data_IF_929552098680
#
_entry.id   IF_929552098680
#
_cell.length_a   1.000
_cell.length_b   1.000
_cell.length_c   1.000
_cell.angle_alpha   90.00
_cell.angle_beta   90.00
_cell.angle_gamma   90.00
#
_symmetry.space_group_name_H-M   'P 1'
#
loop_
_entity.id
_entity.type
_entity.pdbx_description
1 polymer ?
#
# COMPACT_ATOMS: atom_id res chain seq x y z
N UNK A 1 7.64 8.78 -2.99
CA UNK A 1 8.43 7.63 -2.32
C UNK A 1 8.41 6.21 -2.55
N UNK A 2 9.18 5.81 -4.06
CA UNK A 2 8.45 4.30 -4.59
C UNK A 2 8.52 3.45 -2.84
N UNK A 3 7.28 2.50 -3.45
CA UNK A 3 7.21 1.17 -2.48
C UNK A 3 8.37 0.47 -2.43
N UNK A 4 9.09 0.57 -1.54
CA UNK A 4 10.55 -0.50 -1.15
C UNK A 4 10.72 -2.16 -0.76
N UNK A 5 9.42 -2.60 -1.06
CA UNK A 5 9.58 -3.95 -1.76
C UNK A 5 7.98 -3.95 -2.00
N UNK A 6 7.59 -5.11 -2.71
CA UNK A 6 6.60 -5.89 -3.11
C UNK A 6 4.85 -6.14 -1.70
N UNK A 7 5.47 -6.75 -0.45
CA UNK A 7 4.76 -6.03 0.34
C UNK A 7 4.12 -4.82 0.60
N UNK A 8 4.98 -4.23 0.99
CA UNK A 8 4.76 -2.42 0.96
C UNK A 8 3.51 -2.08 -0.46
N UNK A 9 3.37 -2.38 -1.49
CA UNK A 9 2.81 -1.88 -2.83
C UNK A 9 1.50 -2.88 -2.24
N UNK A 10 1.34 -4.33 -2.13
CA UNK A 10 0.47 -4.54 -1.56
C UNK A 10 -0.43 -4.47 -0.47
N UNK A 11 0.31 -3.74 0.33
CA UNK A 11 -0.16 -3.06 1.41
C UNK A 11 -0.93 -1.36 1.35
N UNK A 12 -0.35 -0.70 0.50
CA UNK A 12 -0.85 0.16 -0.52
C UNK A 12 -1.99 -0.18 -0.96
N UNK A 13 -1.71 -0.79 -1.94
CA UNK A 13 -3.84 -1.29 -2.27
C UNK A 13 -4.82 -1.46 -1.64
N UNK A 14 -3.71 -2.46 -0.47
CA UNK A 14 -5.10 -2.74 0.47
C UNK A 14 -5.81 -1.22 0.90
N UNK A 15 -5.03 -0.40 1.67
CA UNK A 15 -5.11 0.79 2.49
C UNK A 15 -6.08 1.54 0.80
N UNK A 16 -5.25 1.70 -0.10
CA UNK A 16 -6.46 2.29 -1.42
C UNK A 16 -7.74 1.89 -1.53
N UNK A 17 -7.98 0.54 -1.49
CA UNK A 17 -9.30 0.16 -1.57
C UNK A 17 -9.69 0.46 -0.07
N UNK A 18 -9.38 0.56 0.92
CA UNK A 18 -9.91 0.75 1.59
C UNK A 18 -10.59 2.55 1.87
N UNK A 19 -10.04 3.14 1.66
CA UNK A 19 -9.81 5.20 1.29
C UNK A 19 -10.92 4.69 0.36
N UNK A 20 -10.84 4.04 -0.95
CA UNK A 20 -12.16 4.18 -1.40
C UNK A 20 -13.31 3.31 -1.32
N UNK A 21 -13.33 2.90 -0.06
CA UNK A 21 -15.25 2.37 0.36
C UNK A 21 -14.87 0.74 0.52
N UNK A 22 -13.99 0.44 -0.85
CA UNK A 22 -14.32 -0.68 -1.20
C UNK A 22 -14.03 -2.35 0.23
N UNK A 23 -13.15 -1.85 0.93
CA UNK A 23 -12.62 -2.38 1.92
C UNK A 23 -12.64 -1.76 3.27
N UNK A 24 -13.28 -2.35 3.97
CA UNK A 24 -13.39 -1.89 5.73
C UNK A 24 -11.86 -1.73 6.24
N UNK A 25 -12.15 -0.46 6.81
CA UNK A 25 -11.29 -0.65 7.51
C UNK A 25 -10.49 -1.06 8.62
N UNK A 26 -11.29 -1.83 9.52
CA UNK A 26 -11.26 -3.00 10.42
C UNK A 26 -10.57 -4.10 9.74
N UNK A 27 -10.75 -4.38 8.80
CA UNK A 27 -9.95 -5.61 8.08
C UNK A 27 -8.47 -5.09 7.89
N UNK A 28 -8.14 -4.25 7.89
CA UNK A 28 -6.57 -3.43 7.56
C UNK A 28 -5.80 -3.89 9.17
N UNK A 29 -4.48 -4.61 8.44
CA UNK A 29 -3.28 -5.00 9.33
C UNK A 29 -2.13 -4.51 9.08
N UNK A 30 -1.29 -4.71 9.63
CA UNK A 30 -0.03 -4.16 10.07
C UNK A 30 0.30 -2.71 9.14
N UNK A 31 0.99 -3.22 8.07
CA UNK A 31 1.47 -1.96 7.40
C UNK A 31 0.32 -1.20 6.74
N UNK A 32 -0.61 -2.22 6.39
CA UNK A 32 -2.08 -1.49 5.22
C UNK A 32 -2.76 -0.83 6.52
N UNK A 33 -2.94 -0.44 7.49
CA UNK A 33 -3.38 0.56 8.73
C UNK A 33 -2.64 1.47 8.74
N UNK A 34 -1.00 1.11 8.89
CA UNK A 34 -0.87 2.57 9.02
C UNK A 34 -0.75 3.30 7.74
N UNK A 35 -0.70 2.78 6.95
CA UNK A 35 -0.26 3.11 5.23
C UNK A 35 -2.05 4.17 4.85
N UNK A 36 -3.35 3.20 5.65
CA UNK A 36 -4.63 4.35 5.41
C UNK A 36 -4.28 5.56 6.26
N UNK A 37 -3.83 5.64 7.13
CA UNK A 37 -4.04 6.73 7.99
C UNK A 37 -3.07 7.75 8.14
N UNK A 38 -1.87 7.15 7.71
CA UNK A 38 -1.12 8.48 7.54
C UNK A 38 -0.42 8.82 6.08
N UNK A 39 -1.32 8.12 4.81
CA UNK A 39 -0.75 8.41 3.61
C UNK A 39 -2.23 8.61 3.06
N UNK A 40 -2.39 9.42 2.15
CA UNK A 40 -3.22 10.25 0.86
C UNK A 40 -3.35 9.45 0.52
N UNK A 41 -4.88 9.27 -0.14
CA UNK A 41 -5.60 8.35 -1.56
C UNK A 41 -4.03 8.17 -2.50
N UNK A 42 -3.64 9.90 -2.94
CA UNK A 42 -2.89 9.63 -4.10
C UNK A 42 -1.28 9.08 -4.10
N UNK A 43 -1.10 8.80 -3.05
CA UNK A 43 0.01 8.72 -2.51
C UNK A 43 -0.12 6.76 -2.47
N UNK A 44 -0.97 6.36 -1.90
CA UNK A 44 -0.95 5.23 -2.40
C UNK A 44 -1.64 4.07 -3.63
N UNK A 45 -2.08 5.05 -4.24
CA UNK A 45 -1.85 4.95 -5.71
C UNK A 45 -0.90 5.08 -6.21
N UNK A 46 0.07 5.81 -6.14
CA UNK A 46 1.54 5.94 -6.85
C UNK A 46 2.41 4.45 -6.10
N UNK A 47 2.02 4.20 -4.65
CA UNK A 47 2.53 3.24 -4.39
C UNK A 47 2.24 1.93 -5.03
N UNK A 48 1.09 1.44 -4.91
CA UNK A 48 0.00 0.74 -5.81
C UNK A 48 0.81 0.27 -6.70
N UNK A 49 0.69 1.64 -7.72
CA UNK A 49 1.13 1.42 -8.79
C UNK A 49 2.15 1.14 -9.46
N UNK A 50 3.33 1.14 -8.73
CA UNK A 50 4.79 1.20 -8.92
C UNK A 50 5.02 -0.49 -9.55
N UNK A 51 5.59 -0.47 -11.05
CA UNK A 51 5.89 -1.45 -11.51
C UNK A 51 6.65 -2.84 -10.86
N UNK A 52 6.30 -3.99 -10.12
CA UNK A 52 6.89 -5.16 -9.66
C UNK A 52 8.23 -5.53 -10.43
N UNK A 53 8.79 -4.90 -11.65
CA UNK A 53 9.08 -6.06 -12.35
C UNK A 53 11.05 -5.77 -12.16
N UNK A 54 11.15 -4.94 -11.35
CA UNK A 54 11.99 -4.33 -10.78
C UNK A 54 12.73 -4.27 -9.22
N UNK A 55 12.09 -4.61 -8.22
CA UNK A 55 11.86 -4.80 -6.94
C UNK A 55 12.48 -5.82 -5.91
N UNK A 56 13.23 -5.89 -5.41
CA UNK A 56 13.85 -7.11 -4.90
C UNK A 56 12.04 -7.41 -3.63
N UNK A 57 11.96 -8.39 -3.34
CA UNK A 57 10.86 -9.09 -2.76
C UNK A 57 10.94 -8.46 -1.09
N UNK A 58 12.69 -8.49 -0.90
CA UNK A 58 12.66 -8.10 0.46
C UNK A 58 13.63 -6.91 0.42
N UNK A 59 13.41 -6.02 1.32
CA UNK A 59 14.88 -4.87 1.45
C UNK A 59 15.09 -5.72 2.83
N UNK A 60 16.41 -6.17 2.53
CA UNK A 60 17.56 -6.36 3.61
C UNK A 60 17.80 -4.71 4.41
#
# INVERSE_FOLDING_TARGET
>A
MPAKSKSQQQAAGAALSAKEGDKKVGELKGASKSMYKSMSKKELKEMASTSQSDKPKHKH
#
